data_IF_450659143839
#
_entry.id   IF_450659143839
#
_cell.length_a   1.000
_cell.length_b   1.000
_cell.length_c   1.000
_cell.angle_alpha   90.00
_cell.angle_beta   90.00
_cell.angle_gamma   90.00
#
_symmetry.space_group_name_H-M   'P 1'
#
loop_
_entity.id
_entity.type
_entity.pdbx_description
1 polymer ?
#
# COMPACT_ATOMS: atom_id res chain seq x y z
N UNK A 1 12.74 -16.35 -4.71
CA UNK A 1 11.76 -16.61 -3.15
C UNK A 1 11.87 -18.28 -2.77
N UNK A 2 11.42 -17.86 -1.47
CA UNK A 2 11.26 -19.11 -0.74
C UNK A 2 9.56 -19.27 -0.36
N UNK A 3 8.70 -20.16 -0.59
CA UNK A 3 7.69 -20.06 -0.50
C UNK A 3 7.18 -21.04 0.84
N UNK A 4 6.71 -21.01 1.68
CA UNK A 4 6.78 -21.22 3.34
C UNK A 4 5.35 -22.21 3.33
N UNK A 5 4.73 -23.05 3.79
CA UNK A 5 3.40 -23.61 3.91
C UNK A 5 2.67 -22.92 5.04
N UNK A 6 1.56 -22.63 5.13
CA UNK A 6 0.88 -22.23 6.19
C UNK A 6 -0.66 -23.29 6.48
N UNK A 7 -1.06 -23.37 7.64
CA UNK A 7 -2.19 -24.09 8.06
C UNK A 7 -3.11 -23.57 8.39
N UNK A 8 -4.38 -23.23 8.43
CA UNK A 8 -5.51 -22.38 8.56
C UNK A 8 -6.68 -23.07 8.81
N UNK A 9 -7.54 -22.97 9.73
CA UNK A 9 -9.15 -23.32 10.41
C UNK A 9 -10.00 -22.05 9.89
N UNK A 10 -10.31 -22.73 8.82
CA UNK A 10 -12.39 -21.98 8.02
C UNK A 10 -13.14 -22.52 8.25
N UNK A 11 -14.05 -21.79 8.90
CA UNK A 11 -15.57 -22.42 8.57
C UNK A 11 -16.12 -23.09 6.99
N UNK A 12 -16.65 -23.85 7.52
CA UNK A 12 -16.83 -24.94 6.30
C UNK A 12 -17.91 -24.05 5.36
N UNK A 13 -18.63 -23.05 5.32
CA UNK A 13 -19.68 -22.11 4.84
C UNK A 13 -18.53 -20.98 4.14
N UNK A 14 -17.95 -20.44 4.99
CA UNK A 14 -16.74 -19.67 4.35
C UNK A 14 -15.57 -20.03 3.32
N UNK A 15 -15.51 -21.36 3.92
CA UNK A 15 -14.69 -22.38 2.55
C UNK A 15 -15.28 -22.70 0.91
N UNK A 16 -16.58 -22.73 1.40
CA UNK A 16 -17.31 -22.75 -0.35
C UNK A 16 -17.53 -21.40 -0.77
N UNK A 17 -17.25 -20.24 0.41
CA UNK A 17 -17.57 -18.94 -0.83
C UNK A 17 -16.68 -18.72 -1.25
N UNK A 18 -15.03 -19.31 -0.57
CA UNK A 18 -13.86 -19.18 -1.16
C UNK A 18 -13.91 -20.28 -2.53
N UNK A 19 -14.55 -21.16 -2.65
CA UNK A 19 -14.52 -22.29 -3.67
C UNK A 19 -14.95 -21.60 -4.89
N UNK A 20 -16.48 -20.53 -4.59
CA UNK A 20 -16.75 -19.98 -5.28
C UNK A 20 -16.38 -19.04 -5.92
N UNK A 21 -15.64 -17.90 -5.59
CA UNK A 21 -14.71 -17.07 -5.71
C UNK A 21 -13.76 -17.18 -6.44
N UNK A 22 -12.89 -18.95 -6.56
CA UNK A 22 -12.00 -19.11 -6.81
C UNK A 22 -12.38 -19.40 -8.50
N UNK A 23 -13.50 -20.46 -8.66
CA UNK A 23 -13.95 -20.75 -9.80
C UNK A 23 -14.24 -19.75 -10.65
N UNK A 24 -14.96 -18.46 -10.21
CA UNK A 24 -15.77 -17.50 -11.16
C UNK A 24 -15.06 -17.13 -11.29
N UNK A 25 -13.51 -16.48 -10.64
CA UNK A 25 -12.82 -15.54 -11.09
C UNK A 25 -11.79 -15.96 -12.25
N UNK A 26 -11.46 -17.39 -12.10
CA UNK A 26 -10.21 -18.33 -12.93
C UNK A 26 -8.97 -18.33 -12.22
N UNK A 27 -8.91 -18.59 -11.13
CA UNK A 27 -7.95 -18.73 -10.22
C UNK A 27 -7.67 -20.39 -10.53
N UNK A 28 -6.70 -20.96 -10.52
CA UNK A 28 -6.39 -22.24 -10.95
C UNK A 28 -6.53 -22.92 -9.72
N UNK A 29 -6.16 -22.49 -8.26
CA UNK A 29 -6.12 -23.38 -7.18
C UNK A 29 -6.87 -21.69 -6.02
N UNK A 30 -7.27 -22.51 -4.60
CA UNK A 30 -7.39 -21.50 -3.48
C UNK A 30 -5.81 -21.17 -3.16
N UNK A 31 -4.86 -21.66 -3.12
CA UNK A 31 -3.25 -20.75 -2.58
C UNK A 31 -3.07 -20.03 -3.61
N UNK A 32 -3.22 -19.79 -4.80
CA UNK A 32 -3.22 -18.55 -5.70
C UNK A 32 -3.72 -17.38 -4.95
N UNK A 33 -5.57 -17.30 -4.86
CA UNK A 33 -6.39 -16.90 -4.60
C UNK A 33 -5.63 -16.23 -3.27
N UNK A 34 -5.74 -17.55 -2.08
CA UNK A 34 -5.34 -16.39 -0.87
C UNK A 34 -4.16 -15.78 -0.89
N UNK A 35 -3.35 -16.16 -1.55
CA UNK A 35 -1.94 -15.71 -1.80
C UNK A 35 -2.15 -14.11 -2.39
N UNK A 36 -2.95 -13.96 -3.29
CA UNK A 36 -3.18 -12.64 -4.14
C UNK A 36 -3.67 -11.85 -3.16
N UNK A 37 -5.18 -12.63 -2.55
CA UNK A 37 -5.88 -11.40 -1.32
C UNK A 37 -5.35 -11.34 -0.23
N UNK A 38 -3.93 -11.68 0.24
CA UNK A 38 -3.57 -11.70 1.42
C UNK A 38 -2.21 -10.00 0.95
N UNK A 39 -1.63 -10.48 -0.22
CA UNK A 39 -1.51 -9.55 -1.21
C UNK A 39 -1.71 -8.59 -1.36
N UNK A 40 -2.95 -7.85 -1.57
CA UNK A 40 -3.49 -7.00 -1.88
C UNK A 40 -4.11 -6.44 -0.25
N UNK A 41 -4.65 -6.86 0.27
CA UNK A 41 -4.58 -6.78 1.64
C UNK A 41 -3.30 -5.67 2.49
N UNK A 42 -2.06 -6.45 2.16
CA UNK A 42 -1.39 -5.84 2.82
C UNK A 42 -0.76 -4.44 1.92
N UNK A 43 -0.80 -4.78 0.90
CA UNK A 43 -0.47 -3.16 0.41
C UNK A 43 -2.06 -2.25 0.84
N UNK A 44 -2.99 -2.80 0.55
CA UNK A 44 -4.01 -2.25 1.18
C UNK A 44 -3.72 -1.06 2.52
N UNK A 45 -2.82 -1.57 3.68
CA UNK A 45 -2.79 -1.64 4.80
C UNK A 45 -1.15 -0.50 4.84
N UNK A 46 -0.62 -0.83 3.99
CA UNK A 46 0.46 -0.01 3.78
C UNK A 46 0.04 1.46 3.32
N UNK A 47 -0.86 1.11 2.18
CA UNK A 47 -1.06 2.52 1.62
C UNK A 47 -2.11 3.72 2.34
N UNK A 48 -2.89 2.60 3.73
CA UNK A 48 -3.43 3.31 4.26
C UNK A 48 -2.94 4.15 5.32
N UNK A 49 -1.42 3.39 5.87
CA UNK A 49 -0.58 4.09 6.73
C UNK A 49 0.23 4.86 6.29
N UNK A 50 0.57 5.17 4.86
CA UNK A 50 1.13 5.96 4.09
C UNK A 50 0.31 7.32 4.28
N UNK A 51 -1.29 7.12 3.54
CA UNK A 51 -2.17 8.36 3.53
C UNK A 51 -2.21 9.07 4.99
N UNK A 52 -2.54 8.44 5.83
CA UNK A 52 -2.38 9.03 7.54
C UNK A 52 -1.31 9.70 7.63
N UNK A 53 0.20 9.12 7.46
CA UNK A 53 1.32 10.05 7.65
C UNK A 53 1.31 11.37 6.82
N UNK A 54 0.15 11.39 5.85
CA UNK A 54 0.64 12.18 4.35
C UNK A 54 -0.35 13.35 4.88
N UNK A 55 -1.85 12.81 5.70
CA UNK A 55 -2.64 13.79 6.65
C UNK A 55 -2.16 14.30 7.49
N UNK A 56 -1.08 13.94 7.96
CA UNK A 56 -0.99 14.07 9.56
C UNK A 56 0.28 15.27 8.96
N UNK A 57 0.92 15.50 7.61
CA UNK A 57 1.86 16.76 7.37
C UNK A 57 1.10 17.48 6.60
N UNK A 58 -0.04 17.12 5.86
CA UNK A 58 -0.84 18.19 5.14
C UNK A 58 -1.51 19.09 6.14
N UNK A 59 -1.96 18.74 7.28
CA UNK A 59 -2.55 19.56 8.60
C UNK A 59 -1.29 20.29 9.27
N UNK A 60 0.07 19.37 9.53
CA UNK A 60 0.78 20.64 10.16
C UNK A 60 1.25 21.67 9.53
N UNK A 61 1.16 21.99 8.27
CA UNK A 61 1.74 23.42 7.48
C UNK A 61 0.41 24.31 7.83
N UNK A 62 0.45 24.63 8.67
CA UNK A 62 -0.55 25.91 9.05
C UNK A 62 0.26 27.25 8.51
N UNK A 63 0.76 27.26 7.63
CA UNK A 63 1.85 28.30 7.55
C UNK A 63 1.18 28.32 6.00
N UNK A 64 0.45 29.71 5.31
CA UNK A 64 -0.07 30.16 4.05
C UNK A 64 1.39 30.26 3.65
N UNK A 65 1.68 29.67 2.53
CA UNK A 65 2.94 29.88 2.06
C UNK A 65 2.60 30.67 0.64
N UNK A 66 3.24 31.98 0.31
CA UNK A 66 2.93 32.22 -1.18
C UNK A 66 3.60 31.86 -2.07
N UNK A 67 3.05 31.71 -3.30
CA UNK A 67 3.39 30.73 -4.85
C UNK A 67 5.08 31.04 -4.75
N UNK A 68 5.70 31.85 -4.30
CA UNK A 68 6.91 32.51 -4.73
C UNK A 68 7.65 31.81 -3.37
N UNK A 69 7.28 32.17 -2.89
CA UNK A 69 7.76 31.59 -1.34
C UNK A 69 8.36 29.75 -1.86
N UNK A 70 6.95 29.07 -2.04
CA UNK A 70 6.68 27.71 -2.29
C UNK A 70 7.83 27.31 -3.55
N UNK A 71 7.97 27.76 -4.87
CA UNK A 71 8.85 28.10 -5.57
C UNK A 71 10.67 28.42 -5.08
N UNK A 72 11.04 29.11 -4.02
CA UNK A 72 11.87 29.14 -3.70
C UNK A 72 12.49 28.03 -2.93
N UNK A 73 11.47 27.25 -1.73
CA UNK A 73 11.86 26.44 -0.94
C UNK A 73 12.07 24.90 -2.18
N UNK A 74 11.05 25.05 -3.29
CA UNK A 74 11.84 23.98 -4.09
C UNK A 74 12.95 23.90 -4.79
N UNK A 75 13.31 24.72 -5.37
CA UNK A 75 14.81 25.36 -6.09
C UNK A 75 15.69 25.09 -4.43
N UNK A 76 15.89 25.07 -3.84
CA UNK A 76 16.55 25.08 -2.34
C UNK A 76 16.54 23.49 -1.91
N UNK A 77 15.63 22.93 -2.04
CA UNK A 77 15.51 21.50 -1.81
C UNK A 77 16.02 20.69 -2.97
N UNK A 78 15.81 20.74 -4.02
CA UNK A 78 16.50 20.03 -5.14
C UNK A 78 17.72 20.44 -5.78
N UNK A 79 18.43 21.60 -5.24
CA UNK A 79 19.34 21.24 -5.23
C UNK A 79 20.20 20.86 -3.90
N UNK A 80 19.63 20.87 -2.71
CA UNK A 80 20.32 19.87 -1.63
C UNK A 80 20.35 18.51 -2.16
N UNK A 81 19.34 17.87 -2.89
CA UNK A 81 19.56 16.85 -3.29
C UNK A 81 20.15 16.26 -4.28
N UNK A 82 20.75 17.04 -5.40
CA UNK A 82 21.25 16.91 -6.38
C UNK A 82 22.65 16.99 -5.73
N UNK A 83 23.00 17.83 -5.24
CA UNK A 83 24.47 17.92 -3.82
C UNK A 83 24.55 16.11 -3.15
N UNK A 84 23.95 15.89 -2.68
CA UNK A 84 23.54 14.52 -2.12
C UNK A 84 23.56 13.07 -2.54
N UNK A 85 23.44 13.30 -4.15
CA UNK A 85 23.24 12.40 -5.15
C UNK A 85 24.04 12.47 -6.63
N UNK A 86 24.73 13.18 -6.22
CA UNK A 86 26.36 13.25 -6.46
C UNK A 86 27.45 13.13 -5.58
#
# INVERSE_FOLDING_TARGET
>A
MVTEMITVKLEGSFLKDVDTVVQKNGYQNRTEFIRNALREKLEEIKLKEAMIQIAYLKGASKKKTSDEKLHKIREQVFNEFDKRLK
#
